data_IF_531840271020
#
_entry.id   IF_531840271020
#
_cell.length_a   1.000
_cell.length_b   1.000
_cell.length_c   1.000
_cell.angle_alpha   90.00
_cell.angle_beta   90.00
_cell.angle_gamma   90.00
#
_symmetry.space_group_name_H-M   'P 1'
#
loop_
_entity.id
_entity.type
_entity.pdbx_description
1 polymer ?
#
# COMPACT_ATOMS: atom_id res chain seq x y z
N UNK A 1 16.63 -23.61 26.34
CA UNK A 1 16.38 -22.20 26.10
C UNK A 1 16.96 -21.89 24.63
N UNK A 2 16.05 -21.83 23.81
CA UNK A 2 16.06 -21.55 22.37
C UNK A 2 16.61 -20.51 22.47
N UNK A 3 18.06 -19.82 21.80
CA UNK A 3 18.08 -18.78 21.55
C UNK A 3 18.28 -18.35 19.99
N UNK A 4 16.90 -17.97 19.79
CA UNK A 4 16.86 -17.50 18.27
C UNK A 4 17.99 -16.67 17.94
N UNK A 5 18.96 -16.76 17.03
CA UNK A 5 20.11 -16.23 16.85
C UNK A 5 19.79 -14.64 16.05
N UNK A 6 19.82 -13.47 16.65
CA UNK A 6 19.63 -11.97 15.99
C UNK A 6 19.61 -11.92 14.45
N UNK A 7 20.20 -13.34 13.69
CA UNK A 7 20.33 -13.28 12.43
C UNK A 7 18.85 -13.64 11.74
N UNK A 8 18.47 -14.48 12.31
CA UNK A 8 16.84 -15.11 11.63
C UNK A 8 15.68 -13.70 11.79
N UNK A 9 16.05 -12.69 11.98
CA UNK A 9 14.92 -11.39 11.24
C UNK A 9 15.81 -10.24 10.47
N UNK A 10 16.44 -10.98 9.19
CA UNK A 10 17.03 -10.03 8.17
C UNK A 10 15.77 -9.71 7.04
N UNK A 11 15.20 -8.56 7.29
CA UNK A 11 14.23 -7.91 6.37
C UNK A 11 14.54 -8.59 4.81
N UNK A 12 13.87 -9.04 3.99
CA UNK A 12 14.39 -8.88 2.25
C UNK A 12 14.62 -7.83 2.15
N UNK A 13 15.50 -7.23 0.89
CA UNK A 13 15.33 -6.37 0.58
C UNK A 13 14.59 -6.25 -0.72
N UNK A 14 13.97 -5.18 -0.86
CA UNK A 14 13.21 -5.11 -2.29
C UNK A 14 13.08 -4.38 -3.20
N UNK A 15 13.91 -4.62 -4.38
CA UNK A 15 14.64 -3.74 -5.47
C UNK A 15 13.50 -3.03 -6.35
N UNK A 16 13.58 -1.93 -6.46
CA UNK A 16 12.58 -1.24 -7.31
C UNK A 16 13.31 -0.37 -8.29
N UNK A 17 12.83 -1.10 -9.06
CA UNK A 17 13.39 0.03 -10.82
C UNK A 17 12.13 1.30 -10.89
N UNK A 18 12.36 2.48 -11.11
CA UNK A 18 11.52 3.38 -11.42
C UNK A 18 11.82 3.89 -13.07
N UNK A 19 10.59 3.71 -13.77
CA UNK A 19 10.86 4.25 -14.86
C UNK A 19 9.97 5.46 -15.51
N UNK A 20 10.56 6.42 -15.92
CA UNK A 20 9.46 7.79 -16.01
C UNK A 20 8.91 8.30 -14.95
N UNK A 21 9.04 7.97 -13.54
CA UNK A 21 8.20 8.65 -12.59
C UNK A 21 8.62 9.65 -12.30
N UNK A 22 7.91 10.82 -12.10
CA UNK A 22 8.08 11.85 -11.74
C UNK A 22 8.64 11.79 -10.26
N UNK A 23 9.83 12.72 -9.54
CA UNK A 23 10.02 12.84 -8.31
C UNK A 23 8.77 12.65 -7.18
N UNK A 24 8.16 13.45 -7.42
CA UNK A 24 6.88 13.97 -6.82
C UNK A 24 5.80 12.36 -6.19
N UNK A 25 5.83 11.79 -7.18
CA UNK A 25 5.26 10.16 -7.61
C UNK A 25 6.13 9.79 -7.01
N UNK A 26 7.18 9.57 -6.79
CA UNK A 26 8.26 8.41 -5.88
C UNK A 26 8.15 8.61 -4.76
N UNK A 27 8.57 9.73 -3.79
CA UNK A 27 8.12 10.71 -2.77
C UNK A 27 7.01 9.61 -2.45
N UNK A 28 5.80 9.58 -3.07
CA UNK A 28 4.46 9.15 -2.37
C UNK A 28 4.07 8.00 -2.33
N UNK A 29 5.01 7.23 -3.84
CA UNK A 29 5.11 5.37 -3.96
C UNK A 29 6.22 4.83 -3.12
N UNK A 30 6.97 5.95 -2.56
CA UNK A 30 7.79 5.58 -1.28
C UNK A 30 7.06 5.28 0.04
N UNK A 31 6.19 6.43 0.28
CA UNK A 31 5.23 6.06 1.35
C UNK A 31 4.22 5.10 1.35
N UNK A 32 3.80 5.29 0.39
CA UNK A 32 2.71 4.07 0.27
C UNK A 32 3.27 2.52 0.51
N UNK A 33 4.28 2.08 0.02
CA UNK A 33 5.49 0.82 -0.25
C UNK A 33 5.56 0.72 1.49
N UNK A 34 6.62 2.09 2.18
CA UNK A 34 6.86 1.80 3.42
C UNK A 34 5.39 1.38 4.45
N UNK A 35 4.35 1.71 4.27
CA UNK A 35 3.54 1.80 4.91
C UNK A 35 2.67 -0.11 5.17
N UNK A 36 2.61 -0.22 3.59
CA UNK A 36 2.58 -2.01 3.48
C UNK A 36 3.53 -2.55 3.46
N UNK A 37 4.59 -2.54 3.32
CA UNK A 37 5.66 -3.95 3.28
C UNK A 37 6.74 -3.50 4.38
N UNK A 38 6.09 -2.67 5.54
CA UNK A 38 6.89 -2.39 6.47
C UNK A 38 7.73 -3.34 7.80
N UNK A 39 6.90 -4.41 7.58
CA UNK A 39 7.35 -5.54 8.74
C UNK A 39 8.19 -7.09 7.19
N UNK A 40 7.61 -6.73 6.10
CA UNK A 40 8.25 -7.96 5.13
C UNK A 40 9.37 -7.33 4.64
N UNK A 41 9.66 -6.34 4.08
CA UNK A 41 10.84 -5.80 3.22
C UNK A 41 11.24 -4.37 3.55
N UNK A 42 12.88 -4.31 3.57
CA UNK A 42 13.10 -3.00 3.04
C UNK A 42 13.06 -2.51 1.85
N UNK A 43 12.99 -1.16 1.77
CA UNK A 43 12.94 -0.68 0.29
C UNK A 43 14.02 -0.18 -0.51
N UNK A 44 14.26 -0.60 -1.71
CA UNK A 44 15.34 -0.17 -2.43
C UNK A 44 15.24 0.67 -3.78
N UNK A 45 15.64 1.44 -4.42
CA UNK A 45 15.29 2.21 -5.57
C UNK A 45 16.58 2.02 -6.44
N UNK A 46 16.57 1.03 -6.98
CA UNK A 46 17.62 1.04 -7.94
C UNK A 46 17.71 1.11 -9.40
N UNK A 47 18.59 1.61 -10.12
CA UNK A 47 18.57 1.56 -11.79
C UNK A 47 17.71 0.49 -12.08
N UNK A 48 17.05 0.33 -13.23
CA UNK A 48 16.84 -0.24 -14.26
C UNK A 48 17.50 -1.28 -15.05
N UNK A 49 18.55 -0.85 -15.27
CA UNK A 49 19.53 -1.98 -15.90
C UNK A 49 20.22 -2.43 -14.37
N UNK A 50 20.03 -3.00 -13.31
CA UNK A 50 20.30 -3.73 -12.25
C UNK A 50 19.63 -5.27 -12.69
N UNK A 51 20.58 -6.08 -11.84
CA UNK A 51 20.47 -7.59 -12.77
C UNK A 51 19.38 -8.20 -12.03
N UNK A 52 19.24 -7.28 -10.67
CA UNK A 52 18.03 -7.73 -9.24
C UNK A 52 16.92 -7.13 -9.14
N UNK A 53 16.37 -7.09 -9.86
CA UNK A 53 14.89 -6.29 -9.25
C UNK A 53 13.67 -6.97 -9.01
N UNK A 54 13.23 -6.53 -8.36
CA UNK A 54 11.56 -7.83 -7.46
C UNK A 54 10.71 -6.80 -8.63
N UNK A 55 10.47 -5.19 -8.84
CA UNK A 55 9.40 -4.86 -9.43
C UNK A 55 9.92 -4.05 -9.68
N UNK A 56 9.12 -3.56 -10.96
CA UNK A 56 9.16 -2.56 -12.00
C UNK A 56 8.30 -1.73 -12.22
N UNK A 57 8.27 -0.50 -11.38
CA UNK A 57 7.36 1.14 -11.66
C UNK A 57 7.30 1.49 -13.13
N UNK A 58 6.36 1.74 -13.81
CA UNK A 58 6.60 2.24 -14.93
C UNK A 58 5.70 3.41 -15.29
N UNK A 59 6.06 4.64 -15.26
CA UNK A 59 4.93 5.75 -16.02
C UNK A 59 4.18 5.04 -17.27
N UNK A 60 2.78 5.15 -17.28
CA UNK A 60 2.17 4.40 -18.23
C UNK A 60 2.48 4.78 -19.78
N UNK A 61 2.41 6.64 -19.88
CA UNK A 61 3.10 7.25 -20.82
C UNK A 61 4.37 6.15 -21.59
N UNK A 62 4.99 5.65 -21.27
CA UNK A 62 6.18 4.71 -21.71
C UNK A 62 5.92 3.49 -21.58
N UNK A 63 4.73 2.94 -21.57
CA UNK A 63 4.28 1.60 -21.19
C UNK A 63 4.31 0.95 -23.17
N UNK A 64 4.70 1.84 -23.80
CA UNK A 64 4.85 1.19 -25.52
C UNK A 64 6.49 1.84 -25.35
N UNK A 65 7.04 2.48 -25.23
CA UNK A 65 8.53 2.79 -25.85
C UNK A 65 9.11 1.53 -26.07
N UNK A 66 9.91 1.06 -26.81
CA UNK A 66 10.65 0.46 -27.55
C UNK A 66 11.54 -0.45 -26.35
N UNK A 67 12.28 1.44 -25.81
CA UNK A 67 13.68 0.61 -24.59
C UNK A 67 12.74 0.36 -23.40
N UNK A 68 11.63 0.18 -23.02
CA UNK A 68 11.14 -0.20 -21.76
C UNK A 68 10.56 -1.20 -21.82
N UNK A 69 9.40 -2.03 -23.24
CA UNK A 69 9.09 -3.15 -23.74
C UNK A 69 10.46 -3.75 -23.54
N UNK A 70 11.83 -3.98 -24.23
CA UNK A 70 12.63 -4.28 -24.28
C UNK A 70 13.31 -4.48 -22.74
N UNK A 71 13.21 -3.99 -22.21
CA UNK A 71 13.94 -3.64 -20.51
C UNK A 71 13.00 -4.72 -20.12
N UNK A 72 11.93 -4.64 -20.36
CA UNK A 72 10.91 -5.34 -19.27
C UNK A 72 10.92 -7.23 -19.81
N UNK A 73 11.27 -7.42 -21.28
CA UNK A 73 11.20 -8.64 -21.77
C UNK A 73 12.48 -9.23 -21.29
N UNK A 74 13.50 -8.55 -21.14
CA UNK A 74 14.95 -8.88 -20.76
C UNK A 74 14.66 -9.61 -19.22
N UNK A 75 13.38 -9.06 -18.61
CA UNK A 75 13.84 -9.56 -16.57
C UNK A 75 11.68 -10.36 -17.17
N UNK A 76 11.97 -11.38 -17.22
CA UNK A 76 10.25 -12.33 -17.66
C UNK A 76 9.80 -12.46 -16.32
N UNK A 77 10.58 -12.42 -15.05
CA UNK A 77 10.00 -12.93 -14.13
C UNK A 77 9.80 -12.20 -13.14
N UNK A 78 10.29 -10.17 -13.20
CA UNK A 78 9.77 -9.33 -12.37
C UNK A 78 8.63 -8.64 -12.63
N UNK A 79 7.79 -8.80 -11.50
CA UNK A 79 6.41 -7.90 -11.39
C UNK A 79 6.34 -6.49 -11.99
N UNK A 80 5.82 -6.22 -12.86
CA UNK A 80 5.46 -4.87 -13.72
C UNK A 80 4.44 -4.02 -13.21
N UNK A 81 4.23 -3.07 -12.41
CA UNK A 81 2.92 -1.89 -12.40
C UNK A 81 3.51 -0.85 -13.18
N UNK A 82 2.26 -0.71 -13.86
CA UNK A 82 2.06 0.79 -14.17
C UNK A 82 1.54 1.77 -13.90
N UNK A 83 2.44 3.15 -13.86
CA UNK A 83 1.73 4.19 -12.57
C UNK A 83 1.07 5.63 -13.96
N UNK A 84 0.17 5.61 -13.28
CA UNK A 84 -0.56 6.79 -14.37
C UNK A 84 -0.95 7.85 -13.23
N UNK A 85 -1.67 9.68 -13.60
CA UNK A 85 -2.00 10.34 -12.45
C UNK A 85 -3.30 10.53 -12.85
N UNK A 86 -4.26 10.64 -12.13
CA UNK A 86 -5.39 11.04 -12.10
C UNK A 86 -5.85 12.17 -12.20
N UNK A 87 -6.55 12.98 -13.01
CA UNK A 87 -6.88 14.38 -12.81
C UNK A 87 -7.99 14.74 -11.72
N UNK A 88 -8.65 13.70 -11.17
CA UNK A 88 -9.88 14.36 -10.07
C UNK A 88 -9.87 13.25 -8.70
N UNK A 89 -8.60 13.19 -8.30
CA UNK A 89 -8.11 12.90 -6.92
C UNK A 89 -8.43 11.82 -6.71
N UNK A 90 -9.26 10.46 -7.61
CA UNK A 90 -9.76 9.08 -7.08
C UNK A 90 -9.02 8.22 -7.79
N UNK A 91 -7.50 7.97 -7.30
CA UNK A 91 -6.79 7.11 -8.03
C UNK A 91 -7.23 5.71 -7.23
N UNK A 92 -7.39 4.80 -8.32
CA UNK A 92 -7.43 3.31 -7.96
C UNK A 92 -6.41 2.23 -8.74
N UNK A 93 -6.46 1.37 -8.41
CA UNK A 93 -5.77 -0.39 -9.02
C UNK A 93 -6.55 -0.92 -9.83
N UNK A 94 -6.40 -0.80 -10.76
CA UNK A 94 -6.98 -1.62 -12.05
C UNK A 94 -5.97 -2.54 -12.72
N UNK A 95 -6.13 -4.06 -12.50
CA UNK A 95 -5.02 -4.58 -13.22
C UNK A 95 -3.50 -4.45 -12.60
N UNK A 96 -2.41 -4.02 -13.87
CA UNK A 96 -1.35 -3.63 -13.49
C UNK A 96 -1.42 -1.79 -13.70
N UNK A 97 -2.39 -1.09 -13.68
CA UNK A 97 -2.82 -0.29 -14.08
C UNK A 97 -2.83 0.77 -12.48
N UNK A 98 -2.05 1.53 -11.83
CA UNK A 98 -2.02 2.46 -10.39
C UNK A 98 -2.02 3.51 -11.03
N UNK A 99 -3.57 4.44 -10.55
CA UNK A 99 -3.86 5.58 -10.67
C UNK A 99 -3.39 6.23 -9.45
N UNK A 100 -2.72 7.63 -9.33
CA UNK A 100 -2.16 8.07 -8.14
C UNK A 100 -3.11 9.61 -8.13
N UNK A 101 -3.39 10.24 -7.26
CA UNK A 101 -2.91 9.64 -5.63
C UNK A 101 -4.21 8.64 -5.41
N UNK A 102 -3.46 7.26 -4.57
CA UNK A 102 -4.40 6.66 -4.16
C UNK A 102 -5.27 6.84 -2.75
N UNK A 103 -6.91 6.66 -2.99
CA UNK A 103 -7.18 6.50 -1.62
C UNK A 103 -7.30 5.75 -1.01
N UNK A 104 -7.35 4.73 -0.96
CA UNK A 104 -6.94 3.24 -0.28
C UNK A 104 -6.40 2.29 -1.18
N UNK A 105 -5.60 1.49 0.12
CA UNK A 105 -4.29 1.17 -0.18
C UNK A 105 -4.45 -0.41 -0.08
N UNK A 106 -5.70 -0.93 0.07
CA UNK A 106 -5.83 -2.52 -0.16
C UNK A 106 -5.47 -2.82 -1.43
N UNK A 107 -6.18 -2.50 -1.89
CA UNK A 107 -5.95 -3.14 -3.50
C UNK A 107 -4.32 -3.19 -3.96
N UNK A 108 -3.74 -2.20 -3.62
CA UNK A 108 -2.49 -1.89 -3.53
C UNK A 108 -1.36 -3.39 -3.07
N UNK A 109 -2.09 -2.94 -1.44
CA UNK A 109 -1.65 -4.59 -0.77
C UNK A 109 -1.84 -5.97 -1.67
N UNK A 110 -2.70 -5.95 -1.71
CA UNK A 110 -3.35 -7.09 -2.74
C UNK A 110 -2.52 -7.51 -3.51
N UNK A 111 -2.31 -6.74 -4.74
CA UNK A 111 -1.74 -7.13 -5.91
C UNK A 111 -0.25 -7.31 -5.14
N UNK A 112 0.49 -6.78 -4.91
CA UNK A 112 1.99 -6.73 -3.96
C UNK A 112 2.12 -8.11 -4.03
N UNK A 113 1.36 -8.58 -2.54
CA UNK A 113 1.38 -10.21 -2.09
C UNK A 113 0.96 -11.15 -3.13
N UNK A 114 0.19 -10.74 -4.45
CA UNK A 114 -0.28 -11.81 -5.65
C UNK A 114 0.85 -11.93 -6.40
N UNK A 115 1.50 -10.74 -6.81
CA UNK A 115 2.92 -10.55 -7.81
C UNK A 115 4.02 -10.70 -7.23
N UNK A 116 4.44 -10.98 -6.18
CA UNK A 116 5.82 -10.84 -5.69
C UNK A 116 5.71 -12.21 -4.88
N UNK A 117 6.30 -13.07 -5.42
CA UNK A 117 6.79 -14.19 -4.72
C UNK A 117 7.49 -14.29 -3.94
N UNK A 118 8.04 -13.36 -2.91
CA UNK A 118 8.29 -13.57 -1.44
C UNK A 118 7.76 -12.74 -0.58
N UNK A 119 6.91 -12.65 -1.07
CA UNK A 119 4.80 -12.09 -0.55
C UNK A 119 4.14 -13.21 -0.17
N UNK A 120 4.08 -13.96 -1.10
CA UNK A 120 3.36 -15.49 -1.37
C UNK A 120 3.71 -16.14 0.16
N UNK A 121 2.96 -16.26 0.73
CA UNK A 121 2.98 -16.69 1.38
C UNK A 121 2.73 -16.30 3.03
N UNK A 122 2.78 -15.02 3.50
CA UNK A 122 2.98 -13.92 4.33
C UNK A 122 0.79 -13.75 4.44
N UNK A 123 0.46 -13.98 5.95
CA UNK A 123 -0.79 -13.52 5.82
C UNK A 123 -1.13 -11.96 5.57
N UNK A 124 -2.15 -11.94 4.82
CA UNK A 124 -2.30 -9.92 4.12
C UNK A 124 -2.45 -9.86 5.76
N UNK A 125 -1.81 -9.22 6.76
CA UNK A 125 -2.40 -8.55 7.81
C UNK A 125 -3.16 -7.43 7.69
N UNK A 126 -4.43 -7.65 7.00
CA UNK A 126 -5.45 -6.23 6.92
C UNK A 126 -4.87 -5.82 8.54
N UNK A 127 -4.31 -5.08 9.58
CA UNK A 127 -4.90 -4.35 10.39
C UNK A 127 -5.29 -3.50 10.12
N UNK A 128 -6.18 -2.74 9.13
CA UNK A 128 -7.02 -1.85 9.03
C UNK A 128 -8.51 -2.02 9.06
N UNK A 129 -8.98 -3.24 9.62
CA UNK A 129 -9.95 -3.33 10.40
C UNK A 129 -10.62 -2.43 11.92
N UNK A 130 -10.05 -1.28 12.10
CA UNK A 130 -10.27 -0.41 12.83
C UNK A 130 -11.97 1.04 12.85
N UNK A 131 -12.65 0.50 11.74
CA UNK A 131 -13.41 1.39 11.65
C UNK A 131 -14.56 0.14 11.30
N UNK A 132 -15.12 -0.89 12.16
CA UNK A 132 -15.89 -1.74 11.73
C UNK A 132 -16.36 -1.94 12.75
N UNK A 133 -15.56 -1.63 13.98
CA UNK A 133 -15.61 -2.14 15.29
C UNK A 133 -15.98 -0.82 16.28
N UNK A 134 -16.39 0.44 15.93
CA UNK A 134 -17.22 1.26 16.90
C UNK A 134 -18.41 2.31 16.18
N UNK A 135 -19.44 1.39 16.01
CA UNK A 135 -20.71 1.79 15.41
C UNK A 135 -21.99 0.78 16.09
N UNK A 136 -21.13 -0.16 16.38
CA UNK A 136 -22.09 -1.12 17.05
C UNK A 136 -22.28 -0.85 19.21
N UNK A 137 -20.98 -0.24 19.61
CA UNK A 137 -21.00 -0.04 21.06
C UNK A 137 -21.46 1.03 21.18
N UNK A 138 -21.63 2.33 20.44
CA UNK A 138 -22.33 3.44 21.14
C UNK A 138 -23.65 3.18 20.81
N UNK A 139 -24.42 2.63 20.08
CA UNK A 139 -26.02 2.51 20.42
C UNK A 139 -26.83 1.97 21.67
N UNK A 140 -25.76 1.84 22.53
CA UNK A 140 -26.27 1.47 24.19
C UNK A 140 -25.70 2.67 25.33
N UNK A 141 -25.25 3.33 24.47
CA UNK A 141 -24.66 4.40 25.53
C UNK A 141 -25.76 6.13 25.86
N UNK A 142 -27.06 6.24 24.82
CA UNK A 142 -27.89 7.12 24.95
C UNK A 142 -29.38 6.64 25.12
N UNK A 143 -29.74 5.83 25.84
CA UNK A 143 -30.96 5.83 26.47
C UNK A 143 -31.02 5.51 28.21
N UNK A 144 -29.59 6.24 28.70
CA UNK A 144 -30.09 6.71 30.17
C UNK A 144 -29.74 7.83 30.48
N UNK A 145 -30.01 9.04 29.50
CA UNK A 145 -29.61 10.22 30.27
C UNK A 145 -31.17 11.33 29.56
N UNK A 146 -32.23 10.93 29.77
CA UNK A 146 -34.00 11.62 29.74
C UNK A 146 -34.38 11.17 30.46
N UNK A 147 -34.08 11.63 32.04
CA UNK A 147 -34.93 11.19 33.28
C UNK A 147 -34.06 12.45 34.17
N UNK A 148 -34.57 13.05 35.34
CA UNK A 148 -34.28 14.26 35.94
C UNK A 148 -33.47 15.10 35.79
N UNK A 149 -34.44 16.46 34.60
CA UNK A 149 -34.35 17.77 35.38
C UNK A 149 -35.35 18.39 34.27
N UNK A 150 -36.56 18.35 35.02
CA UNK A 150 -37.61 19.35 34.70
C UNK A 150 -38.56 19.43 36.26
N UNK A 151 -37.67 19.85 37.40
CA UNK A 151 -38.30 19.97 38.21
C UNK A 151 -37.60 21.03 39.50
N UNK A 152 -38.53 22.22 39.22
CA UNK A 152 -37.96 23.09 40.28
C UNK A 152 -37.01 24.24 39.39
N UNK A 153 -37.91 25.50 38.50
CA UNK A 153 -38.14 26.74 38.59
C UNK A 153 -39.36 27.55 38.16
N UNK A 154 -40.32 28.08 39.23
CA UNK A 154 -41.07 28.74 39.31
C UNK A 154 -41.75 29.01 40.14
N UNK A 155 -41.09 29.48 40.92
CA UNK A 155 -41.97 30.64 41.90
C UNK A 155 -42.47 31.77 41.78
N UNK A 156 -43.35 32.43 41.51
CA UNK A 156 -44.26 33.61 41.37
C UNK A 156 -45.84 33.70 40.89
#
# INVERSE_FOLDING_TARGET
MNVTSASDRLKKVMRIALVGIKPGDQVMLKGYLRLLLRLEADLEWVSANNQQIDLFMVNHDFRHAESVQQLISDKPNTATIYTARSETENGYLSQDLLMLPLKDLEPLSEWLFSHLPFLSGLPVSNKASTTAKLTADVAHAYQSATDNTLTLALSL
#
